data_IF_155780942976
#
_entry.id   IF_155780942976
#
_cell.length_a   1.000
_cell.length_b   1.000
_cell.length_c   1.000
_cell.angle_alpha   90.00
_cell.angle_beta   90.00
_cell.angle_gamma   90.00
#
_symmetry.space_group_name_H-M   'P 1'
#
loop_
_entity.id
_entity.type
_entity.pdbx_description
1 polymer ?
#
# COMPACT_ATOMS: atom_id res chain seq x y z
N UNK A 1 -27.35 -8.57 -2.20
CA UNK A 1 -27.08 -7.73 -3.50
C UNK A 1 -26.66 -6.51 -2.87
N UNK A 2 -25.64 -6.27 -2.30
CA UNK A 2 -25.42 -4.66 -1.46
C UNK A 2 -24.71 -4.05 -1.47
N UNK A 3 -23.72 -3.85 -2.79
CA UNK A 3 -23.04 -3.29 -3.22
C UNK A 3 -23.24 -2.32 -4.27
N UNK A 4 -24.39 -2.22 -4.84
CA UNK A 4 -24.67 -1.54 -6.14
C UNK A 4 -24.92 -0.01 -6.24
N UNK A 5 -24.95 0.77 -5.04
CA UNK A 5 -24.91 2.31 -4.75
C UNK A 5 -23.46 2.70 -4.80
N UNK A 6 -22.22 1.41 -4.38
CA UNK A 6 -20.85 2.80 -4.92
C UNK A 6 -20.77 2.92 -6.04
N UNK A 7 -21.20 2.51 -7.28
CA UNK A 7 -21.02 2.56 -8.69
C UNK A 7 -22.64 3.79 -8.91
N UNK A 8 -23.63 3.89 -8.65
CA UNK A 8 -24.81 4.61 -9.05
C UNK A 8 -24.04 5.96 -8.96
N UNK A 9 -23.64 6.78 -10.12
CA UNK A 9 -23.47 8.32 -9.57
C UNK A 9 -24.14 9.45 -9.45
N UNK A 10 -25.71 8.82 -9.45
CA UNK A 10 -26.61 9.50 -8.40
C UNK A 10 -26.61 9.56 -6.82
N UNK A 11 -25.85 8.75 -6.48
CA UNK A 11 -25.93 8.42 -4.96
C UNK A 11 -24.41 9.50 -4.66
N UNK A 12 -24.65 10.12 -3.63
CA UNK A 12 -23.98 11.33 -3.24
C UNK A 12 -22.93 10.40 -2.41
N UNK A 13 -21.36 11.78 -2.62
CA UNK A 13 -20.04 11.12 -2.06
C UNK A 13 -20.53 10.85 -0.62
N UNK A 14 -21.11 11.35 0.32
CA UNK A 14 -21.46 11.35 1.62
C UNK A 14 -22.19 9.89 2.08
N UNK A 15 -23.28 9.05 1.45
CA UNK A 15 -23.71 8.21 0.99
C UNK A 15 -22.74 7.40 0.72
N UNK A 16 -21.61 7.81 0.09
CA UNK A 16 -20.87 6.73 -0.26
C UNK A 16 -19.87 6.27 1.04
N UNK A 17 -19.55 7.44 1.39
CA UNK A 17 -18.38 7.40 2.52
C UNK A 17 -19.27 6.67 3.57
N UNK A 18 -20.35 6.94 3.92
CA UNK A 18 -20.75 5.55 4.75
C UNK A 18 -21.07 4.43 5.07
N UNK A 19 -21.28 3.96 3.90
CA UNK A 19 -21.14 2.83 3.05
C UNK A 19 -19.98 2.29 3.50
N UNK A 20 -18.84 3.04 3.10
CA UNK A 20 -17.60 2.78 2.83
C UNK A 20 -17.42 2.32 4.28
N UNK A 21 -17.55 3.58 4.95
CA UNK A 21 -17.36 3.43 6.73
C UNK A 21 -17.78 2.06 7.34
N UNK A 22 -19.19 1.61 6.87
CA UNK A 22 -19.53 -0.13 7.37
C UNK A 22 -18.51 -0.81 7.04
N UNK A 23 -17.99 -1.30 5.89
CA UNK A 23 -16.81 -1.82 5.15
C UNK A 23 -15.82 -2.13 5.63
N UNK A 24 -15.38 -0.82 6.04
CA UNK A 24 -14.03 -0.56 6.58
C UNK A 24 -13.99 -1.05 8.59
N UNK A 25 -15.07 -0.71 8.88
CA UNK A 25 -15.32 -1.73 10.39
C UNK A 25 -15.74 -3.05 10.57
N UNK A 26 -16.13 -3.53 9.36
CA UNK A 26 -16.38 -5.16 9.05
C UNK A 26 -15.00 -5.81 8.83
N UNK A 27 -14.29 -5.27 7.24
CA UNK A 27 -13.16 -5.90 7.23
C UNK A 27 -11.87 -5.37 7.70
N UNK A 28 -11.75 -4.49 9.21
CA UNK A 28 -10.87 -3.95 9.78
C UNK A 28 -9.48 -3.38 8.77
N UNK A 29 -10.19 -2.57 8.30
CA UNK A 29 -9.45 -1.50 7.88
C UNK A 29 -9.57 -0.12 8.49
N UNK A 30 -8.22 0.75 8.34
CA UNK A 30 -7.94 1.74 9.11
C UNK A 30 -8.79 3.15 8.90
N UNK A 31 -9.19 3.00 7.33
CA UNK A 31 -9.95 3.70 6.92
C UNK A 31 -10.41 3.36 5.22
N UNK A 32 -11.35 3.90 4.76
CA UNK A 32 -11.42 3.96 3.59
C UNK A 32 -11.85 5.31 2.78
N UNK A 33 -11.75 5.33 1.42
CA UNK A 33 -11.87 6.40 0.65
C UNK A 33 -12.98 6.73 -0.21
N UNK A 34 -13.63 7.62 -0.83
CA UNK A 34 -14.09 7.63 -1.74
C UNK A 34 -13.18 8.55 -2.90
N UNK A 35 -12.79 8.87 -3.92
CA UNK A 35 -11.67 9.92 -4.31
C UNK A 35 -12.69 9.94 -5.72
N UNK A 36 -13.04 11.42 -5.88
CA UNK A 36 -13.44 11.73 -7.32
C UNK A 36 -12.21 11.88 -7.73
N UNK A 37 -12.64 12.40 -9.39
CA UNK A 37 -11.36 12.14 -10.72
C UNK A 37 -10.30 13.50 -10.54
N UNK A 38 -10.76 14.04 -9.79
CA UNK A 38 -10.05 15.73 -9.63
C UNK A 38 -8.83 15.59 -8.65
N UNK A 39 -9.06 14.11 -7.55
CA UNK A 39 -8.28 13.80 -6.66
C UNK A 39 -8.43 13.67 -5.06
N UNK A 40 -9.93 14.61 -5.31
CA UNK A 40 -10.29 15.04 -3.66
C UNK A 40 -10.72 13.83 -3.14
N UNK A 41 -9.91 13.40 -1.91
CA UNK A 41 -10.47 12.49 -1.19
C UNK A 41 -11.58 12.50 -0.31
N UNK A 42 -12.76 11.75 0.11
CA UNK A 42 -13.05 11.94 1.15
C UNK A 42 -13.17 10.48 2.23
N UNK A 43 -12.62 10.66 3.31
CA UNK A 43 -12.05 9.75 3.94
C UNK A 43 -13.52 9.04 5.10
N UNK A 44 -13.42 7.84 5.51
CA UNK A 44 -15.00 7.45 6.35
C UNK A 44 -14.35 8.09 7.89
N UNK A 45 -13.55 8.35 8.54
CA UNK A 45 -12.69 9.37 8.98
C UNK A 45 -13.74 10.74 9.05
N UNK A 46 -14.40 11.32 8.18
CA UNK A 46 -15.25 12.53 7.78
C UNK A 46 -13.98 13.67 7.02
N UNK A 47 -12.58 13.35 7.34
CA UNK A 47 -11.44 14.46 6.78
C UNK A 47 -11.51 14.16 5.20
N UNK A 48 -10.57 14.96 4.66
CA UNK A 48 -10.48 15.13 3.07
C UNK A 48 -8.96 15.54 2.79
N UNK A 49 -8.45 15.44 1.88
CA UNK A 49 -6.87 15.52 1.32
C UNK A 49 -7.37 15.22 -0.40
N UNK A 50 -5.77 15.64 -1.12
CA UNK A 50 -5.94 15.36 -2.13
C UNK A 50 -4.64 14.35 -2.33
N UNK A 51 -5.24 13.41 -3.49
CA UNK A 51 -4.17 12.29 -3.80
C UNK A 51 -4.05 12.29 -5.14
N UNK A 52 -3.99 13.53 -5.99
CA UNK A 52 -3.67 13.54 -7.31
C UNK A 52 -2.45 13.38 -7.44
N UNK A 53 -1.75 13.48 -6.76
CA UNK A 53 -0.38 13.13 -7.25
C UNK A 53 0.08 11.60 -6.49
N UNK A 54 -0.72 10.90 -6.45
CA UNK A 54 -0.39 9.80 -5.56
C UNK A 54 -0.73 8.45 -6.70
N UNK A 55 0.57 7.64 -6.37
CA UNK A 55 0.32 6.18 -7.91
C UNK A 55 -0.91 5.40 -7.45
N UNK A 56 -1.60 5.07 -5.99
CA UNK A 56 -2.59 4.56 -6.30
C UNK A 56 -3.61 4.82 -6.77
N UNK A 57 -3.57 6.37 -6.80
CA UNK A 57 -4.91 7.10 -7.54
C UNK A 57 -4.98 7.05 -8.61
N UNK A 58 -3.27 7.62 -9.29
CA UNK A 58 -3.49 7.44 -10.87
C UNK A 58 -3.70 6.30 -11.42
N UNK A 59 -3.10 4.84 -10.79
CA UNK A 59 -3.33 3.63 -11.59
C UNK A 59 -4.89 3.67 -11.45
N UNK A 60 -5.34 3.62 -10.86
CA UNK A 60 -6.85 3.01 -10.27
C UNK A 60 -7.69 4.36 -10.89
N UNK A 61 -7.45 5.42 -11.23
CA UNK A 61 -8.43 6.57 -11.95
C UNK A 61 -7.90 5.98 -13.84
N UNK A 62 -6.99 5.49 -14.18
CA UNK A 62 -6.47 5.04 -15.54
C UNK A 62 -7.74 3.74 -15.65
N UNK A 63 -8.25 3.36 -14.83
CA UNK A 63 -9.06 1.88 -14.52
C UNK A 63 -8.51 0.59 -14.43
N UNK A 64 -7.15 0.25 -13.61
CA UNK A 64 -6.50 -0.48 -13.36
C UNK A 64 -6.29 -0.55 -11.48
N UNK A 65 -6.89 -1.10 -10.96
CA UNK A 65 -6.49 -1.64 -9.32
C UNK A 65 -4.90 -1.84 -9.05
N UNK A 66 -4.63 -1.29 -7.91
CA UNK A 66 -3.23 -1.02 -7.82
C UNK A 66 -3.15 -1.65 -6.12
N UNK A 67 -2.00 -1.68 -6.22
CA UNK A 67 -1.37 -1.95 -4.19
C UNK A 67 -0.25 -1.22 -3.92
N UNK A 68 -0.55 -0.54 -3.29
CA UNK A 68 1.15 0.28 -2.65
C UNK A 68 1.81 -0.43 -2.41
N UNK A 69 3.15 -0.17 -2.47
CA UNK A 69 4.47 -0.61 -1.03
C UNK A 69 3.93 0.47 0.10
N UNK A 70 4.52 0.17 1.18
CA UNK A 70 4.24 1.32 2.41
C UNK A 70 4.60 2.38 2.23
N UNK A 71 3.80 3.35 2.57
CA UNK A 71 3.92 5.02 2.54
C UNK A 71 3.39 5.25 3.31
N UNK A 72 4.12 6.51 3.32
CA UNK A 72 3.58 7.59 4.88
C UNK A 72 2.38 7.98 3.94
N UNK A 73 0.96 7.87 4.98
CA UNK A 73 0.23 8.48 4.31
C UNK A 73 -0.35 10.08 4.71
N UNK A 74 -1.23 10.57 3.34
CA UNK A 74 -1.36 12.27 4.17
C UNK A 74 -2.09 12.56 5.22
N UNK A 75 -2.79 11.50 5.23
CA UNK A 75 -3.68 11.64 6.34
C UNK A 75 -3.91 11.67 7.92
N UNK A 76 -2.92 10.73 8.13
CA UNK A 76 -2.25 10.06 9.56
C UNK A 76 -1.07 10.64 10.11
N UNK A 77 -0.43 10.56 8.61
CA UNK A 77 1.35 10.60 8.87
C UNK A 77 1.96 9.16 9.46
N UNK A 78 0.66 7.86 9.53
CA UNK A 78 1.63 6.99 9.47
C UNK A 78 1.64 6.07 8.12
N UNK A 79 2.89 4.70 8.69
CA UNK A 79 3.00 4.33 7.77
C UNK A 79 1.61 3.35 7.44
N UNK A 80 1.37 3.38 5.63
CA UNK A 80 -0.08 2.27 5.65
C UNK A 80 0.47 1.67 4.10
N UNK A 81 -0.29 0.28 3.83
CA UNK A 81 -0.74 -0.34 2.53
C UNK A 81 -1.93 0.41 1.99
N UNK A 82 -1.95 0.85 1.03
CA UNK A 82 -2.97 1.56 0.22
C UNK A 82 -3.82 0.54 -0.99
N UNK A 83 -4.95 -0.02 -0.93
CA UNK A 83 -5.49 -1.03 -1.90
C UNK A 83 -6.45 0.43 -3.11
N UNK A 84 -6.58 0.19 -4.03
CA UNK A 84 -7.00 0.66 -4.88
C UNK A 84 -7.71 0.56 -5.89
N UNK A 85 -9.15 0.84 -6.32
CA UNK A 85 -9.93 -0.03 -7.10
C UNK A 85 -10.52 1.30 -8.36
N UNK A 86 -10.57 1.17 -9.39
CA UNK A 86 -11.67 1.52 -10.21
C UNK A 86 -12.87 1.55 -9.61
N UNK A 87 -13.77 3.22 -9.41
CA UNK A 87 -15.68 2.85 -9.52
C UNK A 87 -15.50 2.88 -10.66
N UNK A 88 -16.51 2.18 -11.05
CA UNK A 88 -16.93 2.08 -13.39
C UNK A 88 -18.43 2.26 -12.74
N UNK A 89 -18.67 2.95 -14.10
CA UNK A 89 -20.48 3.20 -14.35
C UNK A 89 -20.56 3.22 -16.04
N UNK A 90 -21.20 1.95 -16.57
CA UNK A 90 -21.21 1.76 -18.11
C UNK A 90 -19.36 1.78 -18.86
N UNK A 91 -18.68 0.84 -18.28
CA UNK A 91 -17.69 1.06 -18.39
C UNK A 91 -16.61 2.55 -18.01
N UNK A 92 -17.02 3.53 -18.02
CA UNK A 92 -16.25 4.86 -17.61
C UNK A 92 -16.07 4.40 -15.86
N UNK A 93 -14.48 5.18 -15.49
CA UNK A 93 -14.52 5.21 -14.34
C UNK A 93 -14.97 6.43 -14.01
N UNK A 94 -15.74 6.50 -12.83
CA UNK A 94 -16.21 7.92 -12.26
C UNK A 94 -15.29 8.37 -10.93
N UNK A 95 -14.72 7.31 -10.24
CA UNK A 95 -13.49 7.68 -9.16
C UNK A 95 -12.81 6.57 -8.53
N UNK A 96 -12.77 6.97 -7.77
CA UNK A 96 -11.65 5.53 -7.12
C UNK A 96 -12.36 5.63 -5.66
N UNK A 97 -12.01 3.87 -5.31
CA UNK A 97 -12.34 3.47 -3.56
C UNK A 97 -10.58 3.18 -3.43
N UNK A 98 -10.53 3.84 -2.21
CA UNK A 98 -8.99 3.27 -1.22
C UNK A 98 -9.28 2.40 -0.32
N UNK A 99 -8.73 1.38 0.13
CA UNK A 99 -8.76 0.49 1.38
C UNK A 99 -7.48 1.16 1.94
N UNK A 100 -7.39 1.54 3.26
CA UNK A 100 -6.06 1.56 4.16
C UNK A 100 -6.08 0.58 4.77
N UNK A 101 -4.83 -0.29 5.24
CA UNK A 101 -3.89 -0.95 6.68
C UNK A 101 -3.39 -0.37 6.84
N UNK A 102 -2.70 -0.78 7.94
CA UNK A 102 -1.30 -0.35 8.51
C UNK A 102 0.05 -1.18 8.29
N UNK A 103 0.91 -0.73 7.80
CA UNK A 103 1.56 -1.10 6.79
C UNK A 103 3.11 -1.18 7.44
N UNK A 104 2.62 -1.33 8.92
CA UNK A 104 3.91 -2.07 10.05
C UNK A 104 3.46 -3.29 9.89
N UNK A 105 2.37 -3.72 9.58
CA UNK A 105 1.76 -5.07 10.31
C UNK A 105 2.88 -6.12 9.97
N UNK A 106 3.32 -6.14 8.65
CA UNK A 106 4.47 -6.90 8.13
C UNK A 106 5.95 -6.90 8.87
N UNK A 107 5.96 -5.81 8.78
CA UNK A 107 7.42 -5.22 10.41
C UNK A 107 7.23 -5.45 11.23
N UNK A 108 5.82 -5.84 12.05
CA UNK A 108 5.44 -6.71 13.16
C UNK A 108 6.32 -7.91 12.98
N UNK A 109 5.20 -8.81 12.35
CA UNK A 109 5.14 -10.31 12.19
C UNK A 109 7.12 -10.34 11.84
N UNK A 110 7.64 -9.96 10.79
CA UNK A 110 9.23 -9.98 10.83
C UNK A 110 10.06 -10.12 11.94
N UNK A 111 9.72 -8.75 12.39
CA UNK A 111 10.69 -8.65 13.70
C UNK A 111 10.83 -9.72 14.81
N UNK A 112 9.31 -10.55 14.64
CA UNK A 112 9.00 -11.71 15.98
C UNK A 112 9.70 -12.80 15.41
N UNK A 113 10.33 -13.02 13.73
CA UNK A 113 11.26 -14.03 13.45
C UNK A 113 12.41 -13.88 13.94
N UNK A 114 13.04 -15.01 14.53
CA UNK A 114 14.15 -15.10 14.97
C UNK A 114 14.90 -16.59 13.96
N UNK A 115 16.31 -15.89 13.59
CA UNK A 115 16.51 -17.26 12.39
C UNK A 115 18.40 -17.36 13.36
N UNK A 116 18.23 -18.04 14.23
CA UNK A 116 19.79 -18.88 14.58
C UNK A 116 19.83 -17.32 15.74
N UNK A 117 21.13 -16.84 16.00
CA UNK A 117 21.15 -16.25 17.01
C UNK A 117 21.56 -14.50 16.27
N UNK A 118 21.93 -14.57 14.80
CA UNK A 118 22.14 -13.32 14.04
C UNK A 118 21.16 -13.01 13.16
N UNK A 119 20.45 -13.88 13.10
CA UNK A 119 19.44 -13.20 11.27
C UNK A 119 18.32 -12.99 11.76
N UNK A 120 18.56 -12.18 10.64
CA UNK A 120 16.65 -11.37 10.96
C UNK A 120 16.17 -11.89 9.41
N UNK A 121 14.62 -11.29 9.41
CA UNK A 121 13.59 -11.77 8.49
C UNK A 121 13.25 -10.16 7.51
N UNK A 122 13.09 -9.99 6.81
CA UNK A 122 13.00 -8.89 6.10
C UNK A 122 11.68 -9.30 5.02
N UNK A 123 11.01 -8.28 4.28
CA UNK A 123 10.61 -8.67 2.85
C UNK A 123 10.51 -7.29 2.18
N UNK A 124 10.98 -7.50 0.39
CA UNK A 124 11.15 -6.62 -0.39
C UNK A 124 9.90 -6.62 -1.52
N UNK A 125 9.70 -5.81 -2.05
CA UNK A 125 8.71 -5.84 -3.29
C UNK A 125 9.53 -6.32 -3.89
N UNK A 126 8.43 -6.69 -5.22
CA UNK A 126 9.41 -7.32 -6.59
C UNK A 126 10.68 -6.44 -7.46
N UNK A 127 10.26 -5.05 -6.55
CA UNK A 127 11.49 -4.25 -7.37
C UNK A 127 12.54 -3.82 -6.13
N UNK A 128 12.63 -4.76 -5.64
CA UNK A 128 13.81 -4.82 -4.28
C UNK A 128 13.58 -3.69 -3.19
N UNK A 129 12.48 -3.17 -3.09
CA UNK A 129 12.46 -2.12 -1.88
C UNK A 129 12.27 -3.22 -0.64
N UNK A 130 12.24 -2.66 0.13
CA UNK A 130 12.10 -3.08 1.75
C UNK A 130 10.54 -2.93 2.12
N UNK A 131 9.98 -3.61 2.28
CA UNK A 131 8.14 -3.66 2.87
C UNK A 131 8.15 -3.99 4.04
N UNK A 132 9.12 -5.03 4.50
CA UNK A 132 8.63 -5.04 6.07
C UNK A 132 10.40 -5.55 6.50
N UNK A 133 10.52 -5.03 7.51
CA UNK A 133 11.78 -4.89 8.06
C UNK A 133 11.68 -4.40 9.86
N UNK A 134 12.35 -4.95 10.55
CA UNK A 134 12.85 -4.54 11.90
C UNK A 134 13.23 -3.53 12.33
N UNK A 135 14.16 -2.72 11.50
CA UNK A 135 14.70 -1.87 11.36
C UNK A 135 13.62 -0.96 10.61
N UNK A 136 12.68 -0.10 11.22
CA UNK A 136 11.97 0.56 10.57
C UNK A 136 11.91 1.90 9.31
N UNK A 137 13.21 2.06 9.68
CA UNK A 137 13.71 3.21 8.58
C UNK A 137 14.15 2.64 7.65
N UNK A 138 14.33 1.66 7.35
CA UNK A 138 14.64 1.18 6.00
C UNK A 138 13.52 0.89 5.25
N UNK A 139 12.30 0.96 5.93
CA UNK A 139 10.74 0.84 5.12
C UNK A 139 10.11 2.44 4.84
N UNK A 140 10.69 3.32 6.06
CA UNK A 140 10.17 4.47 5.93
C UNK A 140 11.03 5.15 4.51
N UNK A 141 12.63 4.95 4.49
CA UNK A 141 13.50 5.09 3.61
C UNK A 141 12.87 4.92 1.81
N UNK A 142 12.23 3.48 2.27
CA UNK A 142 11.76 3.31 1.02
C UNK A 142 13.03 2.48 0.17
N UNK A 143 14.04 1.87 1.33
CA UNK A 143 15.45 1.28 1.00
C UNK A 143 15.45 0.79 -0.09
N UNK A 144 16.63 0.35 -0.99
CA UNK A 144 16.61 -0.28 -2.14
C UNK A 144 18.16 -0.81 -2.78
N UNK A 145 18.11 -2.02 -1.99
CA UNK A 145 19.82 -2.38 -2.18
C UNK A 145 20.45 -2.61 -3.73
N UNK A 146 19.30 -2.65 -4.29
CA UNK A 146 19.25 -2.46 -5.62
C UNK A 146 20.25 -1.07 -6.20
N UNK A 147 19.94 -0.31 -5.82
CA UNK A 147 19.98 0.90 -5.71
C UNK A 147 21.52 1.20 -4.69
N UNK A 148 21.39 0.87 -4.26
CA UNK A 148 22.09 1.59 -3.05
C UNK A 148 24.02 0.61 -3.31
N UNK A 149 23.51 -0.79 -3.86
CA UNK A 149 25.12 -1.65 -4.55
C UNK A 149 25.99 -0.34 -5.40
N UNK A 150 25.37 0.67 -6.15
CA UNK A 150 26.06 1.80 -7.26
C UNK A 150 27.14 2.49 -6.07
N UNK A 151 26.63 2.63 -5.10
CA UNK A 151 27.65 3.33 -4.10
C UNK A 151 28.51 2.81 -3.15
N UNK A 152 27.79 1.50 -2.43
CA UNK A 152 28.34 0.72 -1.39
C UNK A 152 28.11 -0.82 -2.34
N UNK A 153 29.33 -1.34 -2.54
CA UNK A 153 29.98 -2.46 -3.26
C UNK A 153 29.78 -3.63 -1.85
N UNK A 154 29.87 -3.20 -0.48
CA UNK A 154 29.69 -4.48 0.49
C UNK A 154 28.60 -4.37 0.73
N UNK A 155 27.12 -4.12 -0.06
CA UNK A 155 25.90 -5.04 -0.03
C UNK A 155 25.85 -6.01 -1.24
N UNK A 156 27.22 -6.48 -2.05
CA UNK A 156 26.74 -7.38 -3.17
C UNK A 156 26.25 -8.71 -2.76
N UNK A 157 26.91 -9.13 -1.47
CA UNK A 157 26.15 -10.65 -0.62
C UNK A 157 24.67 -10.26 -0.31
N UNK A 158 24.24 -9.17 0.05
CA UNK A 158 22.64 -8.98 0.09
C UNK A 158 21.85 -9.05 -1.17
N UNK A 159 22.13 -8.30 -1.99
CA UNK A 159 21.53 -8.03 -3.43
C UNK A 159 21.63 -9.25 -4.13
N UNK A 160 22.48 -9.81 -3.94
CA UNK A 160 22.29 -11.30 -5.06
C UNK A 160 21.33 -12.31 -3.94
N UNK A 161 21.42 -12.26 -2.83
CA UNK A 161 19.96 -12.88 -2.19
C UNK A 161 18.32 -12.28 -2.31
N UNK A 162 18.64 -11.13 -2.43
CA UNK A 162 17.93 -10.49 -3.02
C UNK A 162 17.10 -10.32 -4.40
N UNK A 163 17.83 -10.56 -5.72
CA UNK A 163 17.52 -11.23 -6.46
C UNK A 163 17.09 -12.19 -6.75
N UNK A 164 17.34 -13.22 -6.04
CA UNK A 164 16.71 -14.69 -5.87
C UNK A 164 15.46 -14.56 -5.04
N UNK A 165 15.15 -13.35 -3.92
CA UNK A 165 14.24 -13.39 -3.56
C UNK A 165 13.01 -12.59 -5.10
N UNK A 166 13.26 -12.12 -5.26
CA UNK A 166 12.57 -11.48 -6.66
C UNK A 166 12.14 -12.39 -7.30
N UNK A 167 13.18 -13.42 -7.81
CA UNK A 167 12.90 -14.35 -8.81
C UNK A 167 11.52 -15.39 -7.96
N UNK A 168 11.45 -15.19 -6.71
CA UNK A 168 10.75 -16.40 -6.30
C UNK A 168 11.49 -17.47 -5.53
N UNK A 169 12.71 -17.84 -5.72
CA UNK A 169 13.05 -18.67 -5.89
C UNK A 169 13.93 -18.67 -3.86
N UNK A 170 13.92 -19.87 -3.24
CA UNK A 170 14.17 -19.70 -2.08
C UNK A 170 15.62 -20.23 -1.54
N UNK A 171 16.42 -19.75 -0.27
CA UNK A 171 17.69 -19.58 -0.26
C UNK A 171 18.33 -18.86 0.81
N UNK A 172 19.87 -18.88 1.47
CA UNK A 172 20.11 -18.14 2.03
C UNK A 172 21.61 -17.47 1.97
N UNK A 173 22.07 -16.23 2.75
CA UNK A 173 23.05 -16.08 2.63
C UNK A 173 24.24 -16.38 3.27
N UNK A 174 25.07 -16.62 2.67
CA UNK A 174 26.81 -17.51 3.25
C UNK A 174 27.14 -15.72 4.16
#
# INVERSE_FOLDING_TARGET
SENNNLKDPKISINDKVSTLKSIAKNRNYTAMNFITLDGTASRTDGTSFNASDRDYFKNAASGTSYVSDPIVSKASGEIVVIYSVPVKFNEDVIGVITAVKDGNELSRFVSDVKIGSTGQAFIISKYGTTIAHKDKELVLSQNNDFENIKEDLTLQSIVDIEKKMVAGETGYGD
#
